data_IF_026629044600
#
_entry.id   IF_026629044600
#
_cell.length_a   1.000
_cell.length_b   1.000
_cell.length_c   1.000
_cell.angle_alpha   90.00
_cell.angle_beta   90.00
_cell.angle_gamma   90.00
#
_symmetry.space_group_name_H-M   'P 1'
#
loop_
_entity.id
_entity.type
_entity.pdbx_description
1 polymer ?
#
# COMPACT_ATOMS: atom_id res chain seq x y z
N UNK A 1 -25.48 6.27 35.15
CA UNK A 1 -24.08 6.48 35.37
C UNK A 1 -23.16 6.53 34.41
N UNK A 2 -22.49 7.68 34.32
CA UNK A 2 -21.41 7.53 33.32
C UNK A 2 -19.55 7.81 33.94
N UNK A 3 -19.24 6.69 33.03
CA UNK A 3 -17.90 6.26 34.30
C UNK A 3 -17.12 7.49 34.01
N UNK A 4 -16.17 7.35 35.32
CA UNK A 4 -15.41 8.49 35.70
C UNK A 4 -14.29 8.95 34.95
N UNK A 5 -13.55 7.64 34.14
CA UNK A 5 -12.56 7.86 33.52
C UNK A 5 -13.05 7.77 32.24
N UNK A 6 -12.78 8.81 31.29
CA UNK A 6 -13.70 8.87 29.65
C UNK A 6 -13.80 8.01 28.76
N UNK A 7 -14.64 7.94 27.90
CA UNK A 7 -14.70 6.95 26.09
C UNK A 7 -13.27 7.07 25.67
N UNK A 8 -12.08 8.00 26.08
CA UNK A 8 -11.14 8.31 25.16
C UNK A 8 -10.25 7.23 25.72
N UNK A 9 -9.57 6.50 24.34
CA UNK A 9 -8.29 5.87 24.68
C UNK A 9 -7.02 6.47 25.02
N UNK A 10 -6.09 5.69 25.73
CA UNK A 10 -5.37 6.52 26.28
C UNK A 10 -3.87 5.40 26.57
N UNK A 11 -4.63 3.75 25.90
CA UNK A 11 -3.38 3.00 26.60
C UNK A 11 -2.97 2.15 25.00
N UNK A 12 -2.79 0.96 25.18
CA UNK A 12 -2.75 -0.01 23.77
C UNK A 12 -3.48 0.94 22.17
N UNK A 13 -4.80 0.87 22.87
CA UNK A 13 -5.62 1.34 21.93
C UNK A 13 -4.82 2.52 21.23
N UNK A 14 -4.27 3.43 21.66
CA UNK A 14 -3.67 4.56 20.70
C UNK A 14 -2.70 4.21 19.92
N UNK A 15 -2.10 3.08 20.06
CA UNK A 15 -0.73 2.48 19.76
C UNK A 15 -1.65 1.90 17.95
N UNK A 16 -2.65 1.34 18.52
CA UNK A 16 -3.48 0.44 17.71
C UNK A 16 -3.88 1.38 16.44
N UNK A 17 -4.31 2.09 16.79
CA UNK A 17 -5.09 3.57 16.16
C UNK A 17 -4.39 4.45 15.58
N UNK A 18 -2.54 4.40 16.22
CA UNK A 18 -1.34 5.32 15.50
C UNK A 18 -1.02 3.99 13.90
N UNK A 19 -1.17 2.69 14.77
CA UNK A 19 -0.47 2.04 13.54
C UNK A 19 -1.65 1.98 12.53
N UNK A 20 -3.03 2.04 12.39
CA UNK A 20 -3.46 1.45 11.49
C UNK A 20 -4.06 3.21 10.50
N UNK A 21 -3.82 4.05 11.47
CA UNK A 21 -4.13 5.44 10.70
C UNK A 21 -2.93 6.15 9.97
N UNK A 22 -2.03 5.55 10.77
CA UNK A 22 -0.73 5.94 10.37
C UNK A 22 0.11 5.64 9.65
N UNK A 23 0.48 4.06 10.22
CA UNK A 23 1.26 3.19 9.37
C UNK A 23 0.84 2.89 8.07
N UNK A 24 -0.11 2.33 7.73
CA UNK A 24 -1.44 2.05 6.61
C UNK A 24 -0.96 3.34 5.65
N UNK A 25 -1.47 4.32 5.99
CA UNK A 25 -1.33 5.40 4.67
C UNK A 25 0.16 6.12 4.59
N UNK A 26 0.92 5.79 5.52
CA UNK A 26 2.44 6.57 5.01
C UNK A 26 2.77 5.00 4.56
N UNK A 27 2.80 3.65 4.69
CA UNK A 27 3.39 2.69 4.06
C UNK A 27 2.70 2.80 2.81
N UNK A 28 1.27 2.81 2.55
CA UNK A 28 0.94 2.80 1.60
C UNK A 28 1.27 3.60 0.18
N UNK A 29 1.48 5.16 0.76
CA UNK A 29 1.61 6.22 0.11
C UNK A 29 3.34 5.61 -0.54
N UNK A 30 4.22 5.54 0.73
CA UNK A 30 5.58 5.29 0.19
C UNK A 30 5.87 4.19 -0.86
N UNK A 31 4.89 2.84 -0.79
CA UNK A 31 4.92 1.77 -1.70
C UNK A 31 4.44 2.30 -3.21
N UNK A 32 3.26 3.18 -3.14
CA UNK A 32 2.80 4.18 -4.33
C UNK A 32 3.42 4.40 -5.02
N UNK A 33 4.10 5.42 -4.57
CA UNK A 33 5.01 6.31 -5.09
C UNK A 33 6.69 5.66 -5.55
N UNK A 34 6.93 4.46 -4.46
CA UNK A 34 7.95 3.06 -5.62
C UNK A 34 7.89 2.66 -6.77
N UNK A 35 6.42 2.09 -6.36
CA UNK A 35 5.55 1.64 -7.76
C UNK A 35 6.15 2.49 -8.47
N UNK A 36 5.56 3.93 -8.49
CA UNK A 36 5.10 5.26 -9.52
C UNK A 36 6.80 4.86 -10.35
N UNK A 37 7.81 5.10 -9.90
CA UNK A 37 9.38 5.12 -9.95
C UNK A 37 9.45 4.07 -10.71
N UNK A 38 9.23 2.86 -10.22
CA UNK A 38 9.64 1.65 -10.51
C UNK A 38 9.19 1.45 -12.01
N UNK A 39 7.77 1.50 -11.94
CA UNK A 39 6.92 1.29 -12.67
C UNK A 39 7.35 2.26 -14.56
N UNK A 40 7.74 3.51 -14.01
CA UNK A 40 8.22 4.95 -15.22
C UNK A 40 9.93 4.31 -15.88
N UNK A 41 10.59 4.09 -14.57
CA UNK A 41 12.00 3.38 -15.00
C UNK A 41 11.91 1.76 -15.72
N UNK A 42 10.75 1.31 -15.62
CA UNK A 42 10.73 -0.01 -16.59
C UNK A 42 10.08 -0.22 -18.20
N UNK A 43 9.43 1.09 -18.10
CA UNK A 43 8.33 1.13 -19.17
C UNK A 43 7.42 0.09 -18.86
N UNK A 44 6.46 0.27 -17.86
CA UNK A 44 5.42 -0.58 -17.62
C UNK A 44 4.41 0.01 -17.84
N UNK A 45 3.43 -0.77 -18.89
CA UNK A 45 2.05 0.38 -19.22
C UNK A 45 1.07 0.30 -17.54
N UNK A 46 0.62 2.16 -17.93
CA UNK A 46 -0.39 2.23 -16.79
C UNK A 46 0.13 2.62 -15.35
N UNK A 47 1.53 2.84 -15.41
CA UNK A 47 2.00 3.46 -13.65
C UNK A 47 1.20 4.49 -12.85
N UNK A 48 0.37 5.29 -13.31
CA UNK A 48 -0.10 6.09 -12.23
C UNK A 48 -1.39 5.03 -11.52
N UNK A 49 -2.00 4.21 -12.34
CA UNK A 49 -2.90 3.02 -12.46
C UNK A 49 -2.31 1.72 -11.32
N UNK A 50 -1.14 1.34 -11.73
CA UNK A 50 -0.94 0.76 -10.31
C UNK A 50 -0.36 1.55 -9.14
N UNK A 51 0.33 2.55 -9.03
CA UNK A 51 0.61 3.21 -7.76
C UNK A 51 -0.46 3.87 -7.01
N UNK A 52 -1.77 4.14 -7.27
CA UNK A 52 -2.61 5.08 -7.05
C UNK A 52 -3.85 3.22 -6.60
N UNK A 53 -3.36 2.77 -7.57
CA UNK A 53 -4.91 1.17 -6.84
C UNK A 53 -4.06 0.56 -6.08
N UNK A 54 -2.81 0.31 -5.78
CA UNK A 54 -1.91 0.05 -4.46
C UNK A 54 -2.31 0.80 -2.99
N UNK A 55 -1.85 1.97 -3.43
CA UNK A 55 -2.41 2.70 -2.08
C UNK A 55 -4.27 2.71 -1.59
N UNK A 56 -5.09 2.56 -2.91
CA UNK A 56 -6.25 2.75 -2.61
C UNK A 56 -6.46 1.36 -1.20
N UNK A 57 -5.65 0.21 -2.10
CA UNK A 57 -5.58 -1.27 -2.01
C UNK A 57 -5.56 -1.67 0.05
N UNK A 58 -4.19 -0.42 0.05
CA UNK A 58 -3.75 -0.63 1.49
C UNK A 58 -4.61 0.36 2.26
N UNK A 59 -5.61 1.46 1.64
CA UNK A 59 -6.40 1.91 2.33
C UNK A 59 -8.05 0.83 2.69
N UNK A 60 -8.55 0.49 1.85
CA UNK A 60 -9.03 -1.27 2.07
C UNK A 60 -8.88 -2.03 2.77
N UNK A 61 -7.54 -2.23 2.71
CA UNK A 61 -7.28 -3.42 4.36
C UNK A 61 -5.76 -3.64 4.12
N UNK A 62 -5.08 -3.91 4.85
CA UNK A 62 -3.58 -4.50 4.31
C UNK A 62 -3.31 -5.42 3.68
N UNK A 63 -3.54 -6.33 3.99
CA UNK A 63 -3.77 -7.45 2.78
C UNK A 63 -4.12 -7.80 1.41
N UNK A 64 -5.57 -6.55 0.87
CA UNK A 64 -5.53 -6.62 -0.33
C UNK A 64 -4.64 -5.55 -0.58
N UNK A 65 -3.95 -4.45 0.30
CA UNK A 65 -2.72 -3.71 0.03
C UNK A 65 -1.35 -4.53 -1.00
N UNK A 66 -1.03 -5.68 -0.01
CA UNK A 66 -0.14 -6.45 0.21
C UNK A 66 -0.42 -7.80 -1.69
N UNK A 67 -1.63 -7.80 -1.84
CA UNK A 67 -2.11 -8.33 -3.12
C UNK A 67 -1.93 -7.83 -4.19
N UNK A 68 -1.93 -6.22 -4.32
CA UNK A 68 -1.89 -5.49 -5.10
C UNK A 68 -0.41 -5.39 -5.55
N UNK A 69 0.48 -5.36 -4.49
CA UNK A 69 1.94 -5.25 -4.19
C UNK A 69 2.49 -6.37 -5.28
N UNK A 70 2.04 -7.77 -4.83
CA UNK A 70 2.24 -8.73 -4.97
C UNK A 70 2.17 -9.18 -6.88
N UNK A 71 0.95 -8.89 -7.20
CA UNK A 71 0.85 -9.34 -8.48
C UNK A 71 1.31 -7.50 -9.02
N UNK A 72 1.86 -6.73 -8.81
CA UNK A 72 2.22 -5.66 -9.51
C UNK A 72 3.95 -6.30 -10.01
N UNK A 73 4.63 -6.74 -8.48
CA UNK A 73 6.30 -7.24 -8.63
C UNK A 73 6.20 -8.55 -9.74
N UNK A 74 4.93 -9.44 -9.98
CA UNK A 74 4.71 -10.76 -10.62
C UNK A 74 4.58 -9.82 -12.32
N UNK A 75 3.95 -9.21 -12.73
CA UNK A 75 3.56 -8.53 -13.87
C UNK A 75 4.42 -7.73 -14.22
N UNK A 76 5.64 -7.17 -13.77
CA UNK A 76 7.02 -6.61 -13.74
C UNK A 76 7.88 -7.26 -14.38
N UNK A 77 8.07 -8.57 -13.80
CA UNK A 77 9.17 -9.84 -13.85
C UNK A 77 8.19 -10.31 -15.47
N UNK A 78 7.16 -10.29 -15.22
CA UNK A 78 6.88 -11.13 -16.98
C UNK A 78 6.79 -9.88 -17.81
N UNK A 79 6.68 -8.86 -17.97
CA UNK A 79 7.25 -7.73 -18.50
C UNK A 79 8.82 -7.94 -19.19
N UNK A 80 9.42 -7.97 -18.23
CA UNK A 80 11.40 -8.16 -18.28
C UNK A 80 11.58 -9.23 -18.60
N UNK A 81 10.29 -10.73 -18.53
CA UNK A 81 11.21 -11.65 -19.27
C UNK A 81 10.87 -11.86 -20.94
N UNK A 82 9.69 -11.29 -21.12
CA UNK A 82 9.08 -11.08 -22.68
C UNK A 82 9.96 -9.90 -22.90
N UNK A 83 10.88 -9.32 -22.87
CA UNK A 83 11.92 -7.99 -23.27
C UNK A 83 13.36 -8.86 -23.94
N UNK A 84 12.87 -9.67 -22.81
CA UNK A 84 14.25 -11.00 -23.32
C UNK A 84 14.09 -12.12 -24.42
N UNK A 85 13.25 -11.92 -24.95
CA UNK A 85 12.78 -13.08 -25.43
C UNK A 85 12.71 -12.50 -27.32
N UNK A 86 12.22 -11.25 -27.27
CA UNK A 86 12.28 -10.36 -28.16
C UNK A 86 13.35 -9.71 -28.92
#
# INVERSE_FOLDING_TARGET
MVPLFGSIPGGPELLIIFLVFLLVPVLGAAVGFWIYRDAKGRGVPYAPAWAVGTVALFFAGFIPGLLALAVYLYMREELAGQASVA
#
